data_IF_598741881067
#
_entry.id   IF_598741881067
#
_cell.length_a   1.000
_cell.length_b   1.000
_cell.length_c   1.000
_cell.angle_alpha   90.00
_cell.angle_beta   90.00
_cell.angle_gamma   90.00
#
_symmetry.space_group_name_H-M   'P 1'
#
loop_
_entity.id
_entity.type
_entity.pdbx_description
1 polymer ?
#
# COMPACT_ATOMS: atom_id res chain seq x y z
N UNK A 1 36.86 -58.55 49.54
CA UNK A 1 37.82 -58.10 47.83
C UNK A 1 36.42 -57.62 46.80
N UNK A 2 36.57 -56.21 46.24
CA UNK A 2 35.58 -55.78 45.32
C UNK A 2 36.00 -56.33 44.03
N UNK A 3 34.60 -56.37 43.47
CA UNK A 3 34.63 -56.78 41.51
C UNK A 3 33.07 -57.05 41.50
N UNK A 4 32.18 -56.63 40.21
CA UNK A 4 32.24 -55.39 39.26
C UNK A 4 31.00 -55.53 38.57
N UNK A 5 30.32 -53.71 38.74
CA UNK A 5 29.41 -53.91 37.78
C UNK A 5 29.75 -54.37 36.48
N UNK A 6 28.38 -55.06 35.25
CA UNK A 6 28.75 -55.18 33.93
C UNK A 6 27.70 -55.93 33.55
N UNK A 7 26.32 -56.69 33.47
CA UNK A 7 25.99 -57.78 33.57
C UNK A 7 24.38 -57.79 33.81
N UNK A 8 23.76 -56.42 34.06
CA UNK A 8 22.20 -56.57 33.85
C UNK A 8 21.56 -55.35 33.01
N UNK A 9 22.03 -55.32 31.84
CA UNK A 9 21.37 -54.04 31.24
C UNK A 9 21.32 -54.91 29.46
N UNK A 10 20.49 -56.28 29.58
CA UNK A 10 20.23 -57.11 28.33
C UNK A 10 18.87 -57.75 28.62
N UNK A 11 18.35 -57.56 29.63
CA UNK A 11 17.03 -58.22 29.32
C UNK A 11 15.60 -57.07 29.25
N UNK A 12 16.20 -55.85 29.66
CA UNK A 12 14.63 -55.10 29.57
C UNK A 12 14.48 -54.73 28.07
N UNK A 13 15.64 -55.40 26.99
CA UNK A 13 15.54 -54.19 25.50
C UNK A 13 14.56 -55.74 24.72
N UNK A 14 14.19 -57.30 25.21
CA UNK A 14 13.84 -57.83 24.60
C UNK A 14 11.28 -57.93 25.12
N UNK A 15 11.40 -57.55 26.54
CA UNK A 15 9.84 -57.50 26.11
C UNK A 15 9.47 -55.94 25.84
N UNK A 16 9.70 -55.84 24.19
CA UNK A 16 8.74 -55.05 23.72
C UNK A 16 7.77 -56.22 23.33
N UNK A 17 6.31 -54.84 22.54
CA UNK A 17 5.54 -55.67 21.81
C UNK A 17 4.53 -56.42 21.76
N UNK A 18 4.00 -56.48 22.96
CA UNK A 18 2.21 -57.06 23.49
C UNK A 18 1.19 -56.07 23.86
N UNK A 19 2.10 -54.86 24.97
CA UNK A 19 1.40 -54.30 25.52
C UNK A 19 0.95 -52.68 24.20
N UNK A 20 0.16 -53.62 23.10
CA UNK A 20 0.34 -52.24 22.13
C UNK A 20 -0.92 -52.10 21.07
N UNK A 21 -2.19 -52.87 21.70
CA UNK A 21 -3.08 -52.21 21.06
C UNK A 21 -4.60 -51.96 21.70
N UNK A 22 -4.49 -51.67 22.79
CA UNK A 22 -5.71 -51.26 23.48
C UNK A 22 -6.37 -50.07 24.19
N UNK A 23 -5.00 -49.26 24.27
CA UNK A 23 -4.69 -47.87 24.90
C UNK A 23 -5.21 -46.80 24.09
N UNK A 24 -6.08 -46.29 23.19
CA UNK A 24 -6.61 -45.64 22.22
C UNK A 24 -5.44 -44.55 22.88
N UNK A 25 -4.25 -43.90 22.65
CA UNK A 25 -4.06 -42.96 23.19
C UNK A 25 -4.78 -41.40 22.94
N UNK A 26 -5.78 -40.89 23.71
CA UNK A 26 -6.58 -39.81 22.95
C UNK A 26 -5.27 -38.72 22.45
N UNK A 27 -4.96 -38.90 20.96
CA UNK A 27 -4.39 -38.08 20.28
C UNK A 27 -4.54 -36.55 20.70
N UNK A 28 -3.81 -36.25 21.32
CA UNK A 28 -3.63 -34.98 21.68
C UNK A 28 -3.96 -33.78 20.77
N UNK A 29 -5.17 -33.23 20.51
CA UNK A 29 -5.35 -32.18 19.81
C UNK A 29 -4.10 -31.01 19.90
N UNK A 30 -3.09 -31.09 18.97
CA UNK A 30 -2.38 -30.10 19.09
C UNK A 30 -3.02 -29.82 17.53
N UNK A 31 -3.21 -28.61 18.42
CA UNK A 31 -4.28 -27.62 16.96
C UNK A 31 -3.18 -27.04 16.45
N UNK A 32 -3.43 -27.57 15.02
CA UNK A 32 -2.46 -27.09 13.90
C UNK A 32 -3.31 -25.72 13.57
N UNK A 33 -2.05 -24.45 13.66
CA UNK A 33 -2.71 -23.15 13.89
C UNK A 33 -2.61 -23.19 12.19
N UNK A 34 -3.88 -23.65 11.75
CA UNK A 34 -3.33 -23.62 10.03
C UNK A 34 -3.62 -22.35 9.30
N UNK A 35 -4.11 -21.15 10.17
CA UNK A 35 -4.00 -20.10 9.52
C UNK A 35 -2.90 -19.13 9.11
N UNK A 36 -1.67 -19.52 9.83
CA UNK A 36 -1.01 -18.81 9.27
C UNK A 36 0.46 -19.48 8.16
N UNK A 37 0.04 -20.64 7.78
CA UNK A 37 0.73 -21.20 6.79
C UNK A 37 -0.11 -20.92 5.09
N UNK A 38 -1.28 -20.92 5.36
CA UNK A 38 -2.09 -20.91 4.25
C UNK A 38 -1.88 -19.05 3.76
N UNK A 39 -1.87 -18.26 4.58
CA UNK A 39 -1.61 -16.35 4.39
C UNK A 39 -0.62 -16.30 4.12
N UNK A 40 0.88 -17.39 4.68
CA UNK A 40 2.07 -17.02 3.73
C UNK A 40 2.31 -17.46 2.76
N UNK A 41 1.76 -18.62 2.12
CA UNK A 41 1.60 -18.78 1.15
C UNK A 41 1.10 -17.83 -0.24
N UNK A 42 -0.23 -16.94 0.51
CA UNK A 42 -0.86 -16.35 -0.37
C UNK A 42 0.28 -15.13 -0.75
N UNK A 43 0.69 -14.76 0.07
CA UNK A 43 1.54 -13.41 0.24
C UNK A 43 2.86 -13.65 -0.63
N UNK A 44 3.24 -14.88 -0.91
CA UNK A 44 3.88 -15.85 -1.64
C UNK A 44 3.84 -15.25 -3.35
N UNK A 45 2.75 -16.33 -3.50
CA UNK A 45 2.20 -16.03 -4.19
C UNK A 45 1.86 -14.48 -5.23
N UNK A 46 1.37 -13.75 -3.97
CA UNK A 46 1.14 -12.30 -4.67
C UNK A 46 2.78 -11.58 -4.78
N UNK A 47 3.79 -12.00 -4.21
CA UNK A 47 5.43 -11.73 -5.06
C UNK A 47 5.66 -11.63 -5.93
N UNK A 48 4.83 -13.27 -6.62
CA UNK A 48 5.89 -14.36 -7.05
C UNK A 48 5.04 -13.16 -8.76
N UNK A 49 3.71 -13.04 -8.39
CA UNK A 49 2.70 -12.25 -9.12
C UNK A 49 3.54 -11.00 -9.98
N UNK A 50 3.56 -10.61 -9.04
CA UNK A 50 4.28 -9.20 -8.65
C UNK A 50 5.36 -8.72 -9.84
N UNK A 51 6.55 -9.78 -8.89
CA UNK A 51 7.99 -9.78 -10.13
C UNK A 51 7.62 -10.24 -11.32
N UNK A 52 6.72 -11.43 -11.41
CA UNK A 52 6.06 -11.87 -13.09
C UNK A 52 5.74 -10.65 -13.76
N UNK A 53 5.39 -9.62 -13.75
CA UNK A 53 4.33 -8.56 -14.11
C UNK A 53 5.81 -7.19 -14.03
N UNK A 54 6.64 -7.10 -13.53
CA UNK A 54 7.68 -5.93 -13.91
C UNK A 54 8.54 -6.65 -14.84
N UNK A 55 8.92 -7.90 -14.49
CA UNK A 55 9.57 -8.64 -15.80
C UNK A 55 9.52 -8.74 -16.97
N UNK A 56 7.93 -9.21 -17.10
CA UNK A 56 7.32 -9.12 -18.72
C UNK A 56 6.74 -8.72 -19.29
N UNK A 57 6.17 -7.04 -18.48
CA UNK A 57 5.34 -6.30 -18.79
C UNK A 57 6.00 -5.39 -20.27
N UNK A 58 5.25 -5.35 -21.05
CA UNK A 58 6.25 -3.82 -22.19
C UNK A 58 6.81 -2.96 -21.85
N UNK A 59 5.88 -2.36 -20.85
CA UNK A 59 6.97 -1.60 -20.30
C UNK A 59 6.78 -1.21 -19.17
N UNK A 60 7.71 -1.69 -18.46
CA UNK A 60 8.37 -1.48 -16.97
C UNK A 60 8.00 -0.47 -16.25
N UNK A 61 6.80 -0.92 -15.15
CA UNK A 61 5.52 -0.42 -14.50
C UNK A 61 6.49 -0.08 -13.18
N UNK A 62 6.17 1.44 -13.11
CA UNK A 62 6.49 1.55 -11.55
C UNK A 62 6.51 0.96 -10.56
N UNK A 63 6.87 0.52 -9.27
CA UNK A 63 7.02 -0.48 -8.18
C UNK A 63 5.61 0.28 -7.34
N UNK A 64 5.70 1.39 -6.91
CA UNK A 64 5.06 2.75 -6.58
C UNK A 64 3.70 2.28 -7.13
N UNK A 65 3.37 2.66 -8.47
CA UNK A 65 2.51 2.46 -9.06
C UNK A 65 1.67 1.21 -9.01
N UNK A 66 1.99 -0.08 -8.57
CA UNK A 66 1.78 -1.00 -8.85
C UNK A 66 1.20 -1.40 -7.24
N UNK A 67 1.88 -1.07 -6.58
CA UNK A 67 1.85 -1.42 -5.27
C UNK A 67 0.52 -0.59 -4.53
N UNK A 68 0.14 0.87 -5.23
CA UNK A 68 -0.39 2.05 -5.30
C UNK A 68 -1.97 0.97 -5.90
N UNK A 69 -1.86 0.48 -6.69
CA UNK A 69 -2.94 0.03 -7.55
C UNK A 69 -3.62 -1.33 -6.74
N UNK A 70 -2.33 -2.07 -6.16
CA UNK A 70 -2.98 -3.33 -5.36
C UNK A 70 -3.73 -3.08 -4.16
N UNK A 71 -3.35 -2.40 -3.28
CA UNK A 71 -4.00 -1.71 -2.33
C UNK A 71 -4.97 -1.22 -2.46
N UNK A 72 -5.34 -0.33 -3.50
CA UNK A 72 -7.05 0.35 -3.52
C UNK A 72 -7.40 -1.22 -4.07
N UNK A 73 -7.22 -1.84 -5.24
CA UNK A 73 -8.08 -2.90 -5.31
C UNK A 73 -8.39 -3.88 -4.13
N UNK A 74 -7.73 -4.24 -2.77
CA UNK A 74 -8.10 -4.88 -1.91
C UNK A 74 -9.33 -4.09 -0.65
N UNK A 75 -9.05 -2.74 -0.91
CA UNK A 75 -9.82 -1.90 0.07
C UNK A 75 -11.44 -1.67 -1.12
N UNK A 76 -10.95 -1.75 -2.27
CA UNK A 76 -12.59 -1.58 -2.92
C UNK A 76 -13.43 -2.87 -3.17
N UNK A 77 -12.85 -4.26 -2.62
CA UNK A 77 -13.44 -5.08 -2.67
C UNK A 77 -13.68 -5.19 -1.21
N UNK A 78 -13.37 -4.69 0.00
CA UNK A 78 -13.92 -4.15 1.49
C UNK A 78 -15.07 -3.87 1.62
N UNK A 79 -15.05 -2.62 1.15
CA UNK A 79 -16.33 -1.65 1.15
C UNK A 79 -16.14 0.39 0.19
N UNK A 80 -16.96 0.30 -0.57
CA UNK A 80 -16.79 1.74 -1.23
C UNK A 80 -16.86 2.51 -0.91
N UNK A 81 -16.49 2.75 0.88
CA UNK A 81 -15.56 4.26 1.12
C UNK A 81 -14.62 4.06 1.88
N UNK A 82 -13.98 3.04 1.44
CA UNK A 82 -12.77 2.53 2.32
C UNK A 82 -11.50 3.04 0.76
N UNK A 83 -10.50 4.01 0.85
CA UNK A 83 -9.14 4.43 0.03
C UNK A 83 -7.84 4.39 0.53
N UNK A 84 -7.24 4.31 0.10
CA UNK A 84 -5.71 4.74 0.18
C UNK A 84 -5.07 5.76 -0.25
N UNK A 85 -4.77 6.51 0.25
CA UNK A 85 -4.52 7.80 -0.33
C UNK A 85 -2.74 7.92 -0.09
N UNK A 86 -2.26 8.03 -1.10
CA UNK A 86 -0.52 8.01 -1.23
C UNK A 86 -0.54 9.51 -0.73
N UNK A 87 1.19 9.93 -0.56
CA UNK A 87 1.79 10.97 0.31
C UNK A 87 1.43 12.43 -0.83
N UNK A 88 1.29 12.40 -2.15
CA UNK A 88 0.49 13.55 -3.10
C UNK A 88 -0.75 13.87 -2.59
N UNK A 89 -1.66 12.45 -2.71
CA UNK A 89 -3.01 12.91 -2.58
C UNK A 89 -3.03 13.09 -1.13
N UNK A 90 -2.78 12.99 0.25
CA UNK A 90 -2.52 13.31 1.56
C UNK A 90 -1.92 14.81 1.97
N UNK A 91 -1.39 15.43 1.15
CA UNK A 91 -0.88 16.69 1.02
C UNK A 91 -1.58 17.70 0.21
N UNK A 92 -2.73 17.26 -0.66
CA UNK A 92 -3.55 17.46 -1.33
C UNK A 92 -4.70 17.95 -0.64
N UNK A 93 -5.39 17.07 0.23
CA UNK A 93 -6.14 17.03 1.14
C UNK A 93 -5.93 17.92 2.14
N UNK A 94 -4.69 17.72 2.88
CA UNK A 94 -4.43 18.82 4.16
C UNK A 94 -4.68 19.95 3.82
N UNK A 95 -3.76 20.23 2.30
CA UNK A 95 -4.11 21.72 1.71
C UNK A 95 -5.53 22.43 1.95
N UNK A 96 -6.47 21.17 0.98
CA UNK A 96 -7.60 21.40 0.69
C UNK A 96 -8.35 21.41 2.67
N UNK A 97 -8.06 20.68 3.14
CA UNK A 97 -8.46 21.08 4.63
C UNK A 97 -8.31 22.11 5.49
N UNK A 98 -7.09 22.70 5.25
CA UNK A 98 -6.41 23.35 6.42
C UNK A 98 -6.70 24.98 5.11
N UNK A 99 -7.02 24.90 4.68
CA UNK A 99 -7.29 26.30 3.53
C UNK A 99 -5.87 26.61 3.41
N UNK A 100 -4.89 26.52 3.82
CA UNK A 100 -3.29 27.15 3.69
C UNK A 100 -2.98 26.27 2.03
N UNK A 101 -3.48 27.07 0.85
CA UNK A 101 -2.68 26.68 -0.24
C UNK A 101 -1.28 27.46 -0.29
N UNK A 102 -0.49 26.43 -0.26
CA UNK A 102 0.83 26.85 -0.37
C UNK A 102 1.35 27.72 -2.16
N UNK A 103 1.08 28.48 -1.76
CA UNK A 103 1.46 29.57 -3.62
C UNK A 103 0.88 30.62 -3.34
N UNK A 104 0.98 31.18 -3.95
CA UNK A 104 0.02 32.65 -4.38
C UNK A 104 -1.51 32.91 -4.16
N UNK A 105 -2.25 31.43 -3.85
CA UNK A 105 -3.86 31.76 -3.19
C UNK A 105 -4.38 32.00 -4.38
N UNK A 106 -4.29 31.41 -5.77
CA UNK A 106 -5.37 31.38 -6.54
C UNK A 106 -6.08 30.12 -6.70
N UNK A 107 -7.67 29.94 -6.92
CA UNK A 107 -8.33 29.13 -7.98
C UNK A 107 -8.61 29.63 -9.24
N UNK A 108 -8.11 28.22 -10.29
CA UNK A 108 -7.81 28.05 -11.29
C UNK A 108 -8.60 26.93 -11.93
N UNK A 109 -8.87 26.98 -13.15
CA UNK A 109 -9.63 25.77 -14.01
C UNK A 109 -8.82 26.07 -15.34
N UNK A 110 -8.71 24.84 -15.63
CA UNK A 110 -8.80 25.26 -17.64
C UNK A 110 -10.08 25.02 -18.03
N UNK A 111 -10.20 25.78 -19.25
CA UNK A 111 -11.15 26.52 -20.16
C UNK A 111 -10.56 26.34 -21.29
N UNK A 112 -10.54 25.73 -22.02
CA UNK A 112 -10.60 25.87 -23.85
C UNK A 112 -8.58 25.77 -23.83
N UNK A 113 -8.04 25.20 -23.43
CA UNK A 113 -6.54 25.07 -23.52
C UNK A 113 -5.65 26.36 -22.61
N UNK A 114 -6.51 27.14 -22.35
CA UNK A 114 -6.17 28.78 -21.74
C UNK A 114 -7.07 28.22 -19.95
N UNK A 115 -5.43 28.42 -18.67
CA UNK A 115 -5.97 28.67 -17.88
C UNK A 115 -6.75 29.79 -17.17
N UNK A 116 -7.88 29.61 -16.38
CA UNK A 116 -8.59 30.91 -16.14
C UNK A 116 -8.63 30.93 -14.83
N UNK A 117 -8.73 32.23 -13.96
CA UNK A 117 -8.83 32.70 -12.27
C UNK A 117 -10.70 32.24 -12.24
N UNK A 118 -11.23 31.35 -11.70
CA UNK A 118 -12.09 31.04 -11.21
C UNK A 118 -12.24 32.22 -9.70
N UNK A 119 -11.36 32.36 -8.47
CA UNK A 119 -11.22 33.52 -7.96
C UNK A 119 -9.84 33.36 -7.37
N UNK A 120 -9.25 34.50 -6.81
CA UNK A 120 -8.46 34.45 -5.55
C UNK A 120 -9.10 34.66 -4.50
N UNK A 121 -8.31 33.74 -3.40
CA UNK A 121 -8.18 33.80 -1.89
C UNK A 121 -8.10 34.51 -1.50
N UNK A 122 -9.18 35.15 -0.44
CA UNK A 122 -9.17 36.71 0.90
C UNK A 122 -7.64 36.65 1.50
N UNK A 123 -6.82 37.85 1.95
CA UNK A 123 -6.09 37.80 2.23
C UNK A 123 -4.62 37.32 1.61
N UNK A 124 -4.65 36.18 0.58
CA UNK A 124 -3.43 35.94 -0.28
C UNK A 124 -2.44 37.27 -1.04
N UNK A 125 -1.69 36.73 -1.74
CA UNK A 125 -0.82 37.64 -2.19
C UNK A 125 -1.61 37.79 -3.45
N UNK A 126 -1.96 37.01 -4.20
CA UNK A 126 -2.66 37.17 -5.52
C UNK A 126 -4.08 37.88 -5.01
N UNK A 127 -4.72 38.03 -3.57
CA UNK A 127 -5.59 38.82 -3.79
C UNK A 127 -4.98 40.37 -3.63
N UNK A 128 -4.30 40.40 -2.58
CA UNK A 128 -3.28 41.65 -2.61
C UNK A 128 -2.87 42.00 -3.61
N UNK A 129 -2.57 41.21 -5.18
CA UNK A 129 -2.21 41.80 -6.30
C UNK A 129 -3.11 42.24 -7.29
N UNK A 130 -4.52 41.95 -6.74
CA UNK A 130 -5.53 43.13 -7.36
C UNK A 130 -6.02 42.00 -8.73
N UNK A 131 -5.49 40.28 -8.19
CA UNK A 131 -6.02 39.42 -9.41
C UNK A 131 -7.82 39.39 -9.13
N UNK A 132 -8.84 39.40 -9.96
CA UNK A 132 -10.04 39.08 -10.33
C UNK A 132 -10.22 37.97 -11.30
N UNK A 133 -11.46 37.43 -10.68
CA UNK A 133 -11.82 36.37 -11.00
C UNK A 133 -12.57 36.68 -13.07
N UNK A 134 -12.68 35.62 -13.63
CA UNK A 134 -11.94 35.57 -15.23
C UNK A 134 -10.81 35.79 -15.77
N UNK A 135 -10.09 36.68 -14.78
CA UNK A 135 -8.39 36.35 -15.67
C UNK A 135 -8.00 34.99 -16.08
N UNK A 136 -7.25 35.58 -17.17
CA UNK A 136 -6.50 34.55 -17.83
C UNK A 136 -5.20 34.82 -17.46
N UNK A 137 -4.50 33.45 -16.94
CA UNK A 137 -2.84 33.33 -17.17
C UNK A 137 -2.14 32.92 -18.35
N UNK A 138 -1.36 33.84 -18.94
CA UNK A 138 -1.22 33.15 -20.59
C UNK A 138 0.55 32.82 -20.21
N UNK A 139 1.36 33.35 -18.70
CA UNK A 139 2.21 32.83 -18.82
C UNK A 139 2.99 32.88 -16.92
N UNK A 140 3.65 32.04 -16.88
CA UNK A 140 4.20 31.66 -15.73
C UNK A 140 5.82 31.52 -15.88
N UNK A 141 6.16 32.39 -15.05
CA UNK A 141 8.02 32.17 -15.26
C UNK A 141 8.23 32.30 -16.54
N UNK A 142 8.23 33.60 -16.96
CA UNK A 142 7.61 33.09 -18.58
C UNK A 142 7.78 32.31 -19.68
N UNK A 143 7.14 31.38 -19.04
CA UNK A 143 6.59 29.95 -20.08
C UNK A 143 5.11 29.77 -20.26
N UNK A 144 5.28 29.66 -21.66
CA UNK A 144 3.29 29.94 -21.58
C UNK A 144 2.64 28.87 -20.83
N UNK A 145 1.47 28.81 -20.57
CA UNK A 145 0.65 28.22 -20.45
C UNK A 145 -0.46 28.12 -21.09
N UNK A 146 -0.35 28.22 -22.56
CA UNK A 146 -1.32 27.76 -23.63
C UNK A 146 -1.32 26.23 -23.78
N UNK A 147 -2.31 24.98 -23.43
CA UNK A 147 -2.24 23.96 -24.09
C UNK A 147 -1.33 23.08 -22.84
N UNK A 148 -1.34 23.54 -21.64
CA UNK A 148 -0.47 23.25 -20.72
C UNK A 148 -1.87 22.52 -19.66
N UNK A 149 -1.65 21.52 -19.70
CA UNK A 149 -3.04 20.53 -18.02
C UNK A 149 -2.73 21.87 -16.86
N UNK A 150 -4.05 21.50 -16.59
CA UNK A 150 -3.73 22.30 -15.20
C UNK A 150 -2.86 21.82 -13.61
N UNK A 151 -2.72 20.73 -13.86
CA UNK A 151 -1.45 19.89 -12.72
C UNK A 151 -0.20 19.95 -13.64
N UNK A 152 0.25 20.50 -14.64
CA UNK A 152 1.19 20.60 -15.25
C UNK A 152 1.43 22.35 -15.09
N UNK A 153 0.93 22.90 -14.54
CA UNK A 153 0.70 24.41 -14.41
C UNK A 153 0.80 24.93 -13.19
N UNK A 154 0.71 23.78 -12.18
CA UNK A 154 1.66 24.26 -10.43
C UNK A 154 1.88 23.30 -10.13
#
# INVERSE_FOLDING_TARGET
MKLRNGLLLSCVFLSGLVIGTTTSPIRHAWGQEAGNDSTYQQLSLFGDIFERIKANYVVDPPSDKLIYNAVNGMLSGLDPHSSYMNAKQYADMQVETTGQFGGLGLEVTEAGGLLKVISPIDDTPAFKAGIKPGDIIVDIDGHSTEGLALNDAV
#
